data_IF_099786532407
#
_entry.id   IF_099786532407
#
_cell.length_a   1.000
_cell.length_b   1.000
_cell.length_c   1.000
_cell.angle_alpha   90.00
_cell.angle_beta   90.00
_cell.angle_gamma   90.00
#
_symmetry.space_group_name_H-M   'P 1'
#
loop_
_entity.id
_entity.type
_entity.pdbx_description
1 polymer ?
#
# COMPACT_ATOMS: atom_id res chain seq x y z
N UNK A 1 13.67 -5.56 6.01
CA UNK A 1 14.23 -5.69 4.56
C UNK A 1 13.82 -4.59 3.94
N UNK A 2 14.41 -4.40 2.51
CA UNK A 2 14.30 -3.55 1.68
C UNK A 2 13.74 -4.10 0.35
N UNK A 3 12.86 -3.89 -0.14
CA UNK A 3 12.16 -4.61 -1.68
C UNK A 3 12.58 -3.71 -2.57
N UNK A 4 13.72 -4.50 -3.20
CA UNK A 4 14.17 -3.39 -4.73
C UNK A 4 13.58 -4.01 -6.15
N UNK A 5 13.44 -3.37 -6.55
CA UNK A 5 12.46 -3.77 -7.97
C UNK A 5 12.30 -2.57 -9.09
N UNK A 6 11.92 -3.12 -10.45
CA UNK A 6 11.67 -2.64 -11.34
C UNK A 6 10.83 -2.75 -11.97
N UNK A 7 10.18 -1.51 -11.86
CA UNK A 7 8.72 -1.10 -12.71
C UNK A 7 8.78 -1.22 -14.06
N UNK A 8 8.05 -2.59 -15.01
CA UNK A 8 8.02 -3.01 -16.31
C UNK A 8 7.54 -1.61 -17.34
N UNK A 9 6.70 -0.73 -16.79
CA UNK A 9 5.71 0.38 -17.57
C UNK A 9 6.55 1.45 -17.67
N UNK A 10 7.85 1.37 -16.74
CA UNK A 10 8.26 2.70 -16.65
C UNK A 10 9.81 2.60 -16.58
N UNK A 11 10.76 1.31 -16.08
CA UNK A 11 11.83 0.86 -16.31
C UNK A 11 12.34 1.38 -15.56
N UNK A 12 11.73 2.48 -13.95
CA UNK A 12 12.41 3.22 -12.55
C UNK A 12 12.82 1.89 -11.98
N UNK A 13 13.89 1.93 -11.32
CA UNK A 13 14.05 1.44 -10.24
C UNK A 13 13.10 1.93 -8.79
N UNK A 14 13.07 1.06 -8.20
CA UNK A 14 12.33 1.87 -6.63
C UNK A 14 12.42 0.69 -5.68
N UNK A 15 13.09 1.57 -4.73
CA UNK A 15 13.37 0.31 -3.59
C UNK A 15 12.06 0.76 -2.45
N UNK A 16 11.93 0.13 -1.28
CA UNK A 16 10.59 0.27 -0.63
C UNK A 16 11.13 -0.83 0.76
N UNK A 17 11.04 -0.14 2.19
CA UNK A 17 11.10 -0.81 3.32
C UNK A 17 9.95 -1.39 3.19
N UNK A 18 9.82 -2.79 3.36
CA UNK A 18 8.70 -3.63 3.77
C UNK A 18 8.80 -3.90 5.03
N UNK A 19 6.94 -3.75 5.66
CA UNK A 19 6.67 -3.73 7.15
C UNK A 19 7.41 -5.29 7.82
N UNK A 20 7.36 -5.09 8.85
CA UNK A 20 7.97 -6.73 9.58
C UNK A 20 6.50 -7.68 9.33
N UNK A 21 5.55 -7.58 9.15
CA UNK A 21 4.53 -8.60 8.74
C UNK A 21 4.63 -8.92 7.39
N UNK A 22 5.48 -8.13 6.19
CA UNK A 22 5.49 -8.48 5.66
C UNK A 22 7.08 -9.37 4.81
N UNK A 23 7.92 -8.60 6.00
CA UNK A 23 8.95 -9.21 5.58
C UNK A 23 8.82 -10.89 6.62
N UNK A 24 8.16 -10.86 7.64
CA UNK A 24 7.64 -12.37 7.84
C UNK A 24 7.39 -13.15 7.09
N UNK A 25 6.42 -12.89 5.70
CA UNK A 25 5.54 -13.50 4.90
C UNK A 25 6.78 -14.51 3.69
N UNK A 26 7.19 -13.07 3.90
CA UNK A 26 8.32 -13.28 2.46
C UNK A 26 9.56 -14.06 2.93
N UNK A 27 9.77 -14.41 4.13
CA UNK A 27 10.90 -15.09 4.89
C UNK A 27 10.52 -16.83 4.46
N UNK A 28 9.31 -16.73 4.53
CA UNK A 28 8.30 -17.94 4.54
C UNK A 28 8.92 -19.08 2.89
N UNK A 29 9.43 -17.70 1.72
CA UNK A 29 9.41 -18.42 0.89
C UNK A 29 10.11 -19.56 0.79
N UNK A 30 10.12 -20.84 -0.07
CA UNK A 30 11.19 -22.07 0.19
C UNK A 30 12.72 -22.10 -0.96
N UNK A 31 11.91 -21.30 -1.81
CA UNK A 31 13.68 -21.18 -3.03
C UNK A 31 14.22 -19.93 -2.89
N UNK A 32 15.21 -19.92 -3.22
CA UNK A 32 16.02 -18.29 -3.67
C UNK A 32 16.23 -18.46 -5.35
N UNK A 33 14.37 -17.75 -5.73
CA UNK A 33 14.72 -17.46 -7.40
C UNK A 33 14.64 -15.47 -7.33
N UNK A 34 14.66 -15.85 -8.47
CA UNK A 34 15.38 -14.43 -8.79
C UNK A 34 13.45 -13.85 -9.05
N UNK A 35 12.42 -14.56 -8.37
CA UNK A 35 11.47 -14.31 -8.43
C UNK A 35 10.43 -14.14 -6.58
N UNK A 36 10.68 -13.00 -6.47
CA UNK A 36 9.48 -13.30 -4.80
C UNK A 36 8.45 -14.33 -5.00
N UNK A 37 7.78 -14.09 -5.99
CA UNK A 37 6.85 -15.20 -6.30
C UNK A 37 7.01 -15.67 -7.76
N UNK A 38 7.39 -16.74 -7.91
CA UNK A 38 7.98 -17.60 -8.84
C UNK A 38 6.37 -18.16 -9.54
N UNK A 39 5.26 -18.39 -8.78
CA UNK A 39 3.72 -18.99 -9.13
C UNK A 39 3.01 -18.07 -9.21
N UNK A 40 3.43 -17.01 -9.27
CA UNK A 40 1.73 -15.73 -9.13
C UNK A 40 1.05 -15.62 -10.11
N UNK A 41 -0.09 -16.45 -10.47
CA UNK A 41 -0.91 -16.26 -11.26
C UNK A 41 -0.96 -14.51 -11.64
N UNK A 42 -1.67 -14.30 -12.79
CA UNK A 42 -2.38 -13.07 -13.72
C UNK A 42 -3.33 -12.62 -12.27
N UNK A 43 -3.93 -11.44 -12.62
CA UNK A 43 -4.61 -10.52 -11.87
C UNK A 43 -5.96 -10.94 -12.14
N UNK A 44 -6.22 -11.49 -13.28
CA UNK A 44 -7.96 -12.29 -13.13
C UNK A 44 -7.55 -13.44 -12.46
N UNK A 45 -6.66 -14.57 -12.16
CA UNK A 45 -6.76 -15.28 -11.39
C UNK A 45 -6.68 -15.57 -9.93
N UNK A 46 -6.13 -14.44 -9.71
CA UNK A 46 -5.49 -13.73 -8.45
C UNK A 46 -6.83 -13.35 -7.90
N UNK A 47 -7.58 -12.27 -8.73
CA UNK A 47 -8.94 -11.76 -8.21
C UNK A 47 -9.57 -12.88 -8.02
N UNK A 48 -9.97 -13.85 -8.53
CA UNK A 48 -10.25 -15.07 -8.66
C UNK A 48 -10.34 -15.48 -7.03
N UNK A 49 -9.23 -15.44 -6.88
CA UNK A 49 -8.86 -16.33 -5.60
C UNK A 49 -9.07 -15.77 -4.16
N UNK A 50 -8.27 -14.46 -4.25
CA UNK A 50 -9.08 -13.51 -3.56
C UNK A 50 -10.61 -13.36 -3.31
N UNK A 51 -11.16 -13.20 -4.12
CA UNK A 51 -12.49 -13.28 -4.19
C UNK A 51 -13.17 -14.87 -3.19
N UNK A 52 -12.56 -16.08 -3.27
CA UNK A 52 -13.20 -17.26 -2.69
C UNK A 52 -12.67 -17.47 -1.15
N UNK A 53 -11.57 -16.61 -1.13
CA UNK A 53 -10.74 -15.86 0.19
C UNK A 53 -11.84 -15.78 0.97
N UNK A 54 -11.74 -14.06 0.85
CA UNK A 54 -13.01 -12.89 0.99
C UNK A 54 -14.40 -13.96 1.67
N UNK A 55 -14.71 -14.46 0.78
CA UNK A 55 -16.49 -15.12 1.30
C UNK A 55 -16.27 -15.90 2.25
N UNK A 56 -14.59 -16.96 1.90
CA UNK A 56 -14.89 -17.80 3.38
C UNK A 56 -14.22 -17.20 4.55
N UNK A 57 -13.89 -16.02 4.32
CA UNK A 57 -14.00 -15.29 5.32
C UNK A 57 -14.90 -14.63 6.15
N UNK A 58 -16.07 -14.97 5.39
CA UNK A 58 -17.54 -14.07 5.53
C UNK A 58 -17.41 -12.67 5.35
N UNK A 59 -16.70 -11.88 4.15
CA UNK A 59 -16.37 -10.90 3.86
C UNK A 59 -17.40 -10.53 2.37
N UNK A 60 -18.01 -9.27 2.62
CA UNK A 60 -19.32 -9.16 1.68
C UNK A 60 -18.84 -8.23 0.71
N UNK A 61 -17.66 -7.86 0.56
CA UNK A 61 -17.12 -6.82 -0.41
C UNK A 61 -16.55 -7.56 -0.96
N UNK A 62 -15.95 -6.36 -2.90
CA UNK A 62 -14.98 -7.57 -3.09
C UNK A 62 -13.55 -7.27 -2.75
N UNK A 63 -12.46 -7.98 -2.94
CA UNK A 63 -11.37 -7.83 -2.74
C UNK A 63 -10.71 -7.75 -3.66
N UNK A 64 -9.19 -6.64 -4.00
CA UNK A 64 -8.73 -7.04 -4.89
C UNK A 64 -7.19 -6.67 -4.71
N UNK A 65 -6.16 -6.26 -5.48
CA UNK A 65 -5.11 -5.72 -4.94
C UNK A 65 -4.84 -4.58 -5.16
N UNK A 66 -5.81 -3.50 -6.25
CA UNK A 66 -6.22 -2.48 -5.82
C UNK A 66 -6.36 -1.74 -4.51
N UNK A 67 -7.73 -2.64 -4.13
CA UNK A 67 -8.14 -2.27 -2.77
C UNK A 67 -7.19 -2.29 -1.59
N UNK A 68 -6.51 -2.89 -1.72
CA UNK A 68 -5.54 -2.85 -0.71
C UNK A 68 -4.26 -2.05 -0.90
N UNK A 69 -3.97 -1.62 -2.32
CA UNK A 69 -3.29 -0.14 -2.32
C UNK A 69 -4.35 0.98 -2.14
N UNK A 70 -5.30 0.80 -2.11
CA UNK A 70 -6.13 1.95 -1.56
C UNK A 70 -6.58 2.16 0.47
N UNK A 71 -6.08 0.78 0.70
CA UNK A 71 -6.64 1.21 2.31
C UNK A 71 -5.32 1.15 2.74
N UNK A 72 -3.88 0.92 2.02
CA UNK A 72 -2.60 1.06 2.27
C UNK A 72 -2.46 2.86 2.20
N UNK A 73 -2.95 3.37 1.10
CA UNK A 73 -2.61 4.48 1.05
C UNK A 73 -3.49 5.39 2.03
N UNK A 74 -4.78 5.55 2.42
CA UNK A 74 -5.65 6.14 3.06
C UNK A 74 -5.03 6.10 4.57
N UNK A 75 -4.92 4.90 5.71
CA UNK A 75 -3.99 4.42 6.02
C UNK A 75 -2.92 5.58 6.33
N UNK A 76 -2.12 5.36 5.37
CA UNK A 76 -0.85 6.33 5.85
C UNK A 76 -1.24 7.61 5.95
N UNK A 77 -2.37 8.36 4.60
CA UNK A 77 -2.91 9.43 4.83
C UNK A 77 -3.18 9.69 6.87
N UNK A 78 -4.06 8.76 7.39
CA UNK A 78 -4.94 8.63 8.52
C UNK A 78 -3.47 9.04 9.66
N UNK A 79 -2.78 8.48 9.32
CA UNK A 79 -1.66 8.56 10.21
C UNK A 79 -0.25 9.98 9.90
N UNK A 80 -1.18 10.68 9.01
CA UNK A 80 -0.58 12.14 8.66
C UNK A 80 0.85 11.81 7.61
N UNK A 81 1.16 11.00 7.51
CA UNK A 81 1.96 10.58 6.95
C UNK A 81 1.98 11.85 5.19
N UNK A 82 3.20 12.21 4.83
CA UNK A 82 3.13 13.21 3.55
C UNK A 82 2.95 12.48 2.49
N UNK A 83 1.85 12.87 1.37
CA UNK A 83 1.77 12.74 0.33
C UNK A 83 2.39 12.10 -0.55
N UNK A 84 3.75 12.81 -0.94
CA UNK A 84 4.70 12.66 -1.43
C UNK A 84 5.77 10.96 -1.14
N UNK A 85 5.40 10.96 0.72
CA UNK A 85 5.95 9.32 0.91
C UNK A 85 5.04 8.48 0.89
N UNK A 86 4.10 8.80 0.77
CA UNK A 86 3.23 7.88 0.18
C UNK A 86 2.96 7.46 -1.62
N UNK A 87 3.46 8.57 -2.15
CA UNK A 87 3.95 8.24 -3.50
C UNK A 87 4.44 7.80 -3.38
N UNK A 88 5.62 7.67 -2.93
CA UNK A 88 7.25 6.77 -3.16
C UNK A 88 6.77 4.90 -2.75
N UNK A 89 5.82 4.84 -1.64
CA UNK A 89 5.77 3.66 -1.22
C UNK A 89 4.67 3.17 -2.47
N UNK A 90 3.69 3.39 -2.57
CA UNK A 90 2.80 3.01 -3.83
C UNK A 90 3.55 3.01 -5.12
N UNK A 91 4.83 3.44 -5.34
CA UNK A 91 5.25 3.87 -6.84
C UNK A 91 4.67 4.42 -7.56
N UNK A 92 4.20 5.03 -7.18
CA UNK A 92 3.36 6.28 -8.60
C UNK A 92 4.84 7.38 -8.85
N UNK A 93 4.99 7.87 -10.21
CA UNK A 93 5.28 8.38 -10.52
C UNK A 93 5.46 10.01 -10.57
N UNK A 94 3.63 10.24 -10.75
CA UNK A 94 2.88 11.79 -10.48
C UNK A 94 2.68 11.56 -9.26
N UNK A 95 2.31 12.65 -8.69
CA UNK A 95 2.02 12.87 -7.51
C UNK A 95 0.56 13.19 -7.35
N UNK A 96 -0.52 13.77 -8.52
CA UNK A 96 -1.68 13.55 -8.93
C UNK A 96 -2.04 12.43 -8.72
N UNK A 97 -1.90 11.43 -9.27
CA UNK A 97 -2.04 10.17 -9.06
C UNK A 97 -2.43 9.56 -7.45
N UNK A 98 -1.56 9.90 -6.68
CA UNK A 98 -1.97 9.96 -5.35
C UNK A 98 -2.34 10.82 -4.88
N UNK A 99 -3.14 11.99 -5.23
CA UNK A 99 -3.53 13.00 -4.35
C UNK A 99 -4.78 12.81 -4.40
N UNK A 100 -5.60 11.87 -5.24
CA UNK A 100 -6.66 11.08 -5.15
C UNK A 100 -7.05 11.06 -3.59
N UNK A 101 -6.23 10.20 -2.75
CA UNK A 101 -6.43 9.76 -1.64
C UNK A 101 -6.22 10.76 -0.21
N UNK A 102 -5.59 11.80 -1.00
CA UNK A 102 -5.70 13.14 0.32
C UNK A 102 -7.00 13.71 0.10
N UNK A 103 -7.98 13.43 0.55
CA UNK A 103 -9.23 13.60 0.98
C UNK A 103 -9.15 15.06 2.26
N UNK A 104 -9.27 15.72 2.86
CA UNK A 104 -9.53 16.67 3.68
C UNK A 104 -10.43 15.98 4.35
N UNK A 105 -9.67 15.05 4.91
CA UNK A 105 -10.26 14.43 6.32
C UNK A 105 -10.57 15.25 7.70
N UNK A 106 -11.50 15.83 7.91
CA UNK A 106 -12.28 16.85 9.05
C UNK A 106 -11.85 16.16 9.91
N UNK A 107 -11.13 15.21 10.98
CA UNK A 107 -10.68 14.99 11.80
C UNK A 107 -9.27 15.28 11.52
N UNK A 108 -8.72 14.56 10.67
CA UNK A 108 -7.19 15.29 10.38
C UNK A 108 -6.48 16.75 10.66
N UNK A 109 -7.70 17.41 9.93
CA UNK A 109 -7.37 18.82 10.16
C UNK A 109 -8.00 19.86 11.42
N UNK A 110 -8.82 19.08 12.00
CA UNK A 110 -9.29 19.06 13.56
C UNK A 110 -7.89 18.52 14.79
N UNK A 111 -7.17 17.91 14.34
CA UNK A 111 -6.21 17.37 15.34
C UNK A 111 -4.78 18.06 14.76
N UNK A 112 -4.95 18.59 13.55
CA UNK A 112 -4.02 19.28 13.23
C UNK A 112 -4.02 20.53 14.03
N UNK A 113 -4.87 21.53 13.75
CA UNK A 113 -5.81 22.90 14.87
C UNK A 113 -4.80 22.35 16.14
N UNK A 114 -5.56 21.65 17.03
CA UNK A 114 -5.54 20.98 17.94
C UNK A 114 -4.16 20.94 18.49
N UNK A 115 -3.32 20.91 17.64
CA UNK A 115 -1.62 20.71 17.86
C UNK A 115 -1.43 21.90 17.68
N UNK A 116 -1.79 23.24 16.72
CA UNK A 116 -1.52 24.02 16.45
C UNK A 116 -1.47 24.98 17.89
N UNK A 117 -2.54 24.66 18.25
CA UNK A 117 -2.95 25.56 19.57
C UNK A 117 -2.15 24.86 20.99
N UNK A 118 -2.00 23.73 20.93
CA UNK A 118 -1.17 23.33 22.33
C UNK A 118 0.16 23.33 21.94
N UNK A 119 0.68 24.38 20.83
CA UNK A 119 2.06 24.65 20.45
C UNK A 119 2.27 26.86 21.00
N UNK A 120 0.62 27.18 20.79
CA UNK A 120 0.48 28.68 21.12
C UNK A 120 0.40 29.11 22.38
N UNK A 121 -0.03 27.57 23.23
CA UNK A 121 -0.54 27.86 24.69
C UNK A 121 1.32 27.67 25.28
#
# INVERSE_FOLDING_TARGET
MILDYVQKKTSRHHGVKVIRTAEHFLSLRGADTDRFFPCMPDNAQTNRVLKRWATKAGFEGKVTFHMAQHTCATTLVDMNVPIKIIAKVLGHSKIGTTAVYAKINSKVVGRAMDKMEGILD
#
